data_IF_293321267512
#
_entry.id   IF_293321267512
#
_cell.length_a   1.000
_cell.length_b   1.000
_cell.length_c   1.000
_cell.angle_alpha   90.00
_cell.angle_beta   90.00
_cell.angle_gamma   90.00
#
_symmetry.space_group_name_H-M   'P 1'
#
loop_
_entity.id
_entity.type
_entity.pdbx_description
1 polymer ?
#
# COMPACT_ATOMS: atom_id res chain seq x y z
N UNK A 1 -1.18 2.10 19.57
CA UNK A 1 -0.92 2.43 18.31
C UNK A 1 -1.92 2.74 17.51
N UNK A 2 -2.24 4.28 17.03
CA UNK A 2 -2.94 4.94 16.33
C UNK A 2 -3.29 4.26 14.98
N UNK A 3 -4.33 4.19 14.88
CA UNK A 3 -4.60 3.34 12.46
C UNK A 3 -5.25 4.54 12.57
N UNK A 4 -4.92 5.01 11.25
CA UNK A 4 -5.22 6.12 10.22
C UNK A 4 -5.55 5.29 9.39
N UNK A 5 -6.75 5.24 8.03
CA UNK A 5 -6.71 4.38 6.53
C UNK A 5 -7.43 6.26 6.05
N UNK A 6 -6.26 5.72 4.89
CA UNK A 6 -7.11 7.02 3.68
C UNK A 6 -8.06 6.24 3.14
N UNK A 7 -9.54 6.77 3.08
CA UNK A 7 -10.64 6.03 1.96
C UNK A 7 -10.48 6.66 1.01
N UNK A 8 -9.85 7.60 0.82
CA UNK A 8 -9.45 8.28 -0.81
C UNK A 8 -8.25 6.87 -1.62
N UNK A 9 -8.46 6.22 -2.51
CA UNK A 9 -7.06 5.31 -3.62
C UNK A 9 -6.32 6.44 -3.85
N UNK A 10 -4.98 6.03 -3.98
CA UNK A 10 -3.82 7.27 -4.34
C UNK A 10 -3.32 6.50 -4.82
N UNK A 11 -2.34 6.71 -6.01
CA UNK A 11 -1.33 6.57 -6.90
C UNK A 11 0.08 6.78 -6.16
N UNK A 12 0.52 5.55 -5.66
CA UNK A 12 1.98 5.59 -4.58
C UNK A 12 2.98 5.10 -5.79
N UNK A 13 4.09 5.71 -5.43
CA UNK A 13 5.44 4.84 -6.19
C UNK A 13 6.21 4.32 -5.53
N UNK A 14 6.57 3.35 -5.99
CA UNK A 14 7.66 2.36 -5.53
C UNK A 14 8.73 2.21 -5.95
N UNK A 15 9.92 2.64 -5.19
CA UNK A 15 10.95 1.81 -5.30
C UNK A 15 11.73 0.65 -6.08
N UNK A 16 11.81 0.47 -6.99
CA UNK A 16 12.45 -0.51 -7.47
C UNK A 16 13.89 -0.69 -7.27
N UNK A 17 14.40 -2.40 -7.73
CA UNK A 17 15.74 -2.76 -7.86
C UNK A 17 16.37 -2.29 -9.13
N UNK A 18 15.66 -1.33 -10.14
CA UNK A 18 16.38 -1.12 -11.58
C UNK A 18 16.13 0.31 -11.30
N UNK A 19 16.28 1.44 -10.20
CA UNK A 19 16.10 3.13 -10.57
C UNK A 19 15.27 3.46 -10.81
N UNK A 20 14.05 2.69 -11.02
CA UNK A 20 12.74 3.35 -11.34
C UNK A 20 11.40 3.52 -10.24
N UNK A 21 10.99 5.01 -10.35
CA UNK A 21 9.67 4.22 -9.82
C UNK A 21 8.33 3.59 -10.54
N UNK A 22 7.99 2.47 -9.60
CA UNK A 22 6.84 1.76 -10.05
C UNK A 22 5.63 2.59 -10.15
N UNK A 23 4.67 2.66 -10.68
CA UNK A 23 3.37 3.41 -10.08
C UNK A 23 2.70 2.50 -9.83
N UNK A 24 1.51 2.45 -8.81
CA UNK A 24 0.72 1.57 -7.79
C UNK A 24 -0.57 1.97 -7.15
N UNK A 25 -1.69 1.16 -7.42
CA UNK A 25 -2.87 2.16 -6.76
C UNK A 25 -2.94 0.90 -5.25
N UNK A 26 -3.34 2.54 -3.95
CA UNK A 26 -3.82 1.25 -2.85
C UNK A 26 -4.23 2.52 -2.27
N UNK A 27 -4.13 2.05 -0.74
CA UNK A 27 -4.53 2.99 0.19
C UNK A 27 -3.32 3.36 1.45
N UNK A 28 -3.22 4.39 1.63
CA UNK A 28 -2.02 4.97 2.81
C UNK A 28 -3.10 4.67 4.44
N UNK A 29 -2.11 4.00 5.22
CA UNK A 29 -2.21 3.60 6.47
C UNK A 29 -0.95 4.21 6.92
N UNK A 30 -1.39 5.00 7.94
CA UNK A 30 -0.92 5.73 9.05
C UNK A 30 -0.83 4.65 9.92
N UNK A 31 0.31 4.51 11.23
CA UNK A 31 -0.01 3.80 11.65
C UNK A 31 1.56 4.27 13.11
N UNK A 32 0.84 5.60 13.95
CA UNK A 32 1.88 6.05 14.73
C UNK A 32 2.82 7.13 14.03
N UNK A 33 3.60 7.11 13.89
CA UNK A 33 4.90 7.62 12.94
C UNK A 33 5.16 7.95 11.11
N UNK A 34 4.53 6.00 11.15
CA UNK A 34 4.56 5.75 9.63
C UNK A 34 3.18 6.01 8.98
N UNK A 35 4.33 6.55 7.98
CA UNK A 35 2.72 6.33 6.52
C UNK A 35 3.50 5.61 5.91
N UNK A 36 2.48 4.42 5.32
CA UNK A 36 2.64 3.40 4.37
C UNK A 36 1.46 3.25 3.44
N UNK A 37 1.66 2.48 2.32
CA UNK A 37 0.95 2.37 1.05
C UNK A 37 0.66 0.44 1.46
N UNK A 38 -0.98 0.35 0.99
CA UNK A 38 -1.20 -0.94 0.62
C UNK A 38 -1.46 -1.14 -0.42
N UNK A 39 -0.96 -1.61 -1.23
CA UNK A 39 -0.78 -2.19 -2.76
C UNK A 39 -1.44 -3.17 -2.96
N UNK A 40 -2.17 -3.99 -3.57
CA UNK A 40 -2.38 -4.92 -4.31
C UNK A 40 -1.66 -5.19 -5.13
N UNK A 41 -0.59 -6.97 -5.23
CA UNK A 41 0.22 -6.95 -6.37
C UNK A 41 0.17 -8.56 -6.25
N UNK A 42 0.22 -9.06 -6.99
CA UNK A 42 0.75 -10.55 -7.22
C UNK A 42 2.89 -11.04 -6.74
N UNK A 43 2.74 -11.58 -5.86
CA UNK A 43 4.14 -12.13 -5.92
C UNK A 43 4.52 -13.51 -5.80
N UNK A 44 5.43 -13.67 -6.34
CA UNK A 44 5.86 -15.09 -6.92
C UNK A 44 5.80 -16.43 -5.74
N UNK A 45 5.88 -15.98 -4.46
CA UNK A 45 6.06 -17.17 -3.70
C UNK A 45 4.67 -16.84 -3.08
N UNK A 46 4.08 -15.25 -2.89
CA UNK A 46 2.70 -15.86 -1.99
C UNK A 46 1.65 -15.69 -2.95
N UNK A 47 1.61 -15.95 -4.11
CA UNK A 47 0.43 -15.23 -4.99
C UNK A 47 0.10 -13.76 -4.56
N UNK A 48 -1.46 -13.42 -4.44
CA UNK A 48 -1.99 -12.02 -4.36
C UNK A 48 -2.22 -11.83 -3.06
N UNK A 49 -0.70 -10.57 -2.95
CA UNK A 49 -0.43 -9.93 -1.65
C UNK A 49 -0.88 -8.41 -1.49
N UNK A 50 -0.78 -7.83 -0.25
CA UNK A 50 -0.76 -6.30 -0.10
C UNK A 50 0.72 -6.10 0.20
N UNK A 51 1.45 -5.58 -0.89
CA UNK A 51 2.43 -4.98 -0.89
C UNK A 51 2.81 -3.71 0.50
N UNK A 52 3.42 -4.11 1.18
CA UNK A 52 3.09 -2.33 2.30
C UNK A 52 4.58 -1.86 2.10
N UNK A 53 4.40 -0.67 1.94
CA UNK A 53 5.76 0.02 1.44
C UNK A 53 5.31 1.56 2.33
N UNK A 54 6.66 2.32 2.60
CA UNK A 54 6.85 4.00 2.57
C UNK A 54 6.29 4.26 2.49
N UNK A 55 5.87 5.36 1.83
CA UNK A 55 4.63 6.67 0.94
C UNK A 55 6.05 7.59 0.85
N UNK A 56 7.39 7.86 1.36
CA UNK A 56 8.14 8.79 0.93
C UNK A 56 9.60 8.32 -0.05
N UNK A 57 9.54 6.79 0.65
CA UNK A 57 10.72 6.03 -0.04
C UNK A 57 10.28 5.00 -1.24
N UNK A 58 9.00 4.96 -0.63
CA UNK A 58 8.45 3.48 -1.56
C UNK A 58 8.61 2.03 -1.36
N UNK A 59 9.90 2.18 -0.69
CA UNK A 59 10.32 1.34 -0.37
C UNK A 59 9.85 -0.24 0.86
N UNK A 60 9.54 -1.03 0.47
CA UNK A 60 9.07 -2.05 1.02
C UNK A 60 9.56 -2.73 2.80
N UNK A 61 9.25 -1.93 3.56
CA UNK A 61 9.84 -2.30 4.85
C UNK A 61 9.24 -2.80 5.57
N UNK A 62 7.80 -3.80 4.97
CA UNK A 62 7.74 -4.74 5.88
C UNK A 62 7.21 -6.24 4.85
N UNK A 63 7.17 -7.78 5.43
CA UNK A 63 6.96 -8.54 4.22
C UNK A 63 5.45 -8.11 4.13
N UNK A 64 4.93 -8.85 2.84
CA UNK A 64 3.56 -8.40 2.45
C UNK A 64 2.91 -9.55 2.90
N UNK A 65 1.59 -9.11 2.79
CA UNK A 65 0.39 -9.52 3.57
C UNK A 65 -0.43 -10.50 2.71
N UNK A 66 -0.12 -11.50 2.59
CA UNK A 66 -1.15 -12.51 1.70
C UNK A 66 -2.79 -12.20 1.56
N UNK A 67 -3.15 -12.50 0.57
CA UNK A 67 -4.32 -12.13 0.54
C UNK A 67 -5.25 -13.37 0.60
N UNK A 68 -6.00 -13.74 1.13
CA UNK A 68 -6.56 -15.10 1.69
C UNK A 68 -7.36 -14.88 1.94
N UNK A 69 -8.36 -16.46 1.97
CA UNK A 69 -9.78 -16.72 2.59
C UNK A 69 -10.67 -15.85 1.72
N UNK A 70 -11.64 -14.86 2.15
CA UNK A 70 -12.79 -14.04 1.67
C UNK A 70 -12.67 -12.61 1.68
N UNK A 71 -11.39 -12.27 1.65
CA UNK A 71 -11.27 -10.96 1.85
C UNK A 71 -11.52 -10.24 -0.04
N UNK A 72 -11.84 -11.47 -1.09
CA UNK A 72 -12.09 -10.55 -2.31
C UNK A 72 -14.11 -10.46 -2.27
N UNK A 73 -14.49 -10.94 -1.05
CA UNK A 73 -16.16 -10.66 -0.68
C UNK A 73 -16.03 -9.77 -0.36
N UNK A 74 -14.94 -9.74 1.07
CA UNK A 74 -15.24 -8.27 1.64
C UNK A 74 -14.63 -7.36 0.99
N UNK A 75 -13.89 -7.07 -0.47
CA UNK A 75 -13.84 -5.95 -0.45
C UNK A 75 -14.29 -5.61 -2.27
N UNK A 76 -15.32 -6.28 -1.94
CA UNK A 76 -16.07 -6.09 -2.70
C UNK A 76 -16.97 -4.75 -3.02
N UNK A 77 -17.11 -4.00 -2.17
CA UNK A 77 -17.53 -2.67 -2.29
C UNK A 77 -16.11 -1.49 -1.60
N UNK A 78 -16.55 -0.43 -1.89
CA UNK A 78 -15.19 0.70 -1.47
C UNK A 78 -15.26 0.67 -0.19
N UNK A 79 -16.82 0.71 0.56
CA UNK A 79 -16.32 0.31 2.22
C UNK A 79 -16.66 -0.44 2.51
N UNK A 80 -16.47 -2.10 2.14
CA UNK A 80 -15.75 -3.18 2.68
C UNK A 80 -14.84 -3.00 2.81
N UNK A 81 -14.31 -2.05 1.38
CA UNK A 81 -12.35 -1.96 1.24
C UNK A 81 -11.62 -1.51 2.38
N UNK A 82 -12.57 -0.18 2.62
CA UNK A 82 -11.85 0.15 3.69
C UNK A 82 -11.81 -0.32 5.33
N UNK A 83 -13.10 -1.03 5.20
CA UNK A 83 -13.74 -1.74 6.57
C UNK A 83 -12.32 -2.66 6.50
N UNK A 84 -12.15 -3.37 5.73
CA UNK A 84 -11.29 -4.73 5.71
C UNK A 84 -9.45 -3.75 5.76
N UNK A 85 -9.33 -2.53 5.29
CA UNK A 85 -7.76 -2.05 5.66
C UNK A 85 -7.92 -2.18 7.11
N UNK A 86 -8.78 -1.12 7.78
CA UNK A 86 -9.33 -0.75 8.99
C UNK A 86 -8.93 -1.79 10.38
N UNK A 87 -9.90 -2.74 9.91
CA UNK A 87 -9.74 -4.04 10.82
C UNK A 87 -9.05 -5.35 10.94
N UNK A 88 -8.45 -5.62 9.64
CA UNK A 88 -7.64 -6.88 9.13
C UNK A 88 -5.96 -6.71 9.14
N UNK A 89 -6.07 -5.83 7.56
CA UNK A 89 -4.41 -5.26 7.95
C UNK A 89 -4.28 -4.30 8.59
N UNK A 90 -4.25 -2.93 8.97
CA UNK A 90 -4.36 -2.23 9.58
C UNK A 90 -3.25 -2.98 11.26
N UNK A 91 -4.23 -4.36 11.81
CA UNK A 91 -3.93 -5.12 12.94
C UNK A 91 -3.05 -5.70 12.32
N UNK A 92 -2.73 -6.69 11.25
CA UNK A 92 -1.25 -7.10 10.70
C UNK A 92 -0.16 -6.56 10.84
N UNK A 93 -0.49 -5.05 9.92
CA UNK A 93 0.85 -4.65 10.10
C UNK A 93 1.31 -4.11 11.18
N UNK A 94 0.56 -3.39 12.35
CA UNK A 94 0.97 -3.75 13.93
C UNK A 94 1.89 -4.47 14.31
N UNK A 95 1.00 -5.63 13.87
CA UNK A 95 1.72 -7.12 14.96
C UNK A 95 3.21 -7.35 13.80
N UNK A 96 3.16 -6.66 12.45
CA UNK A 96 4.38 -6.86 12.01
C UNK A 96 5.54 -6.04 12.89
N UNK A 97 5.24 -4.69 12.51
CA UNK A 97 5.99 -3.45 13.42
C UNK A 97 6.21 -4.25 14.46
N UNK A 98 5.41 -4.13 15.47
CA UNK A 98 5.81 -4.71 16.87
C UNK A 98 6.77 -6.06 16.57
N UNK A 99 6.91 -6.78 15.23
CA UNK A 99 7.72 -8.02 15.28
C UNK A 99 9.13 -7.89 14.92
N UNK A 100 9.22 -6.68 14.03
CA UNK A 100 10.70 -6.40 13.30
C UNK A 100 11.12 -5.23 14.43
N UNK A 101 10.53 -4.89 15.34
CA UNK A 101 10.79 -3.34 16.17
C UNK A 101 10.85 -1.93 15.13
N UNK A 102 10.26 -0.92 16.25
CA UNK A 102 10.40 0.47 15.42
C UNK A 102 11.77 0.95 14.69
N UNK A 103 12.42 1.25 15.68
CA UNK A 103 13.77 1.07 15.41
C UNK A 103 14.32 0.50 13.89
N UNK A 104 14.15 -1.01 14.09
CA UNK A 104 15.05 -1.50 12.76
C UNK A 104 13.93 -0.91 11.26
N UNK A 105 12.56 -0.24 11.21
CA UNK A 105 12.07 -0.16 10.34
C UNK A 105 12.49 1.45 9.93
N UNK A 106 12.79 2.39 10.91
CA UNK A 106 13.33 3.56 10.89
C UNK A 106 14.75 3.48 10.10
N UNK A 107 15.53 2.26 10.71
CA UNK A 107 16.69 2.74 10.19
C UNK A 107 16.33 2.26 8.24
N UNK A 108 15.50 1.27 8.12
CA UNK A 108 15.67 0.16 6.68
C UNK A 108 14.86 1.97 5.67
N UNK A 109 14.57 2.97 5.98
CA UNK A 109 13.59 4.37 5.91
C UNK A 109 14.85 4.87 5.45
N UNK A 110 15.03 5.52 6.69
CA UNK A 110 16.77 6.38 6.43
C UNK A 110 17.55 5.65 5.28
N UNK A 111 17.86 4.22 5.37
CA UNK A 111 18.88 4.11 4.07
C UNK A 111 18.26 3.65 2.83
N UNK A 112 17.06 3.72 2.62
CA UNK A 112 16.21 3.93 1.63
C UNK A 112 16.05 5.09 1.06
N UNK A 113 16.33 6.09 1.68
CA UNK A 113 16.15 7.67 1.49
C UNK A 113 17.65 8.51 0.63
N UNK A 114 18.61 8.03 1.79
CA UNK A 114 19.76 8.14 1.18
C UNK A 114 20.03 7.05 -0.26
N UNK A 115 19.45 5.61 -0.51
CA UNK A 115 19.92 5.03 -1.37
C UNK A 115 18.80 5.94 -2.46
N UNK A 116 18.19 5.91 -2.57
CA UNK A 116 16.83 7.27 -3.48
C UNK A 116 17.63 8.44 -3.92
N UNK A 117 18.32 9.56 -3.31
CA UNK A 117 19.06 10.35 -3.18
C UNK A 117 19.90 10.33 -4.38
N UNK A 118 20.59 8.90 -4.31
CA UNK A 118 21.82 8.63 -5.05
C UNK A 118 21.47 7.84 -6.94
N UNK A 119 20.17 7.13 -6.26
CA UNK A 119 19.91 6.51 -7.65
C UNK A 119 18.79 6.72 -8.21
N UNK A 120 17.95 7.16 -7.60
CA UNK A 120 16.01 7.11 -8.57
C UNK A 120 16.22 8.74 -8.77
N UNK A 121 15.47 9.13 -10.02
CA UNK A 121 15.20 10.23 -10.17
C UNK A 121 13.79 10.80 -9.18
N UNK A 122 13.73 11.97 -9.24
CA UNK A 122 12.87 13.08 -8.46
C UNK A 122 11.44 12.26 -7.88
N UNK A 123 10.81 11.79 -6.96
CA UNK A 123 9.84 11.02 -6.78
C UNK A 123 8.59 11.94 -7.47
N UNK A 124 7.75 11.26 -8.22
CA UNK A 124 6.31 11.61 -8.98
C UNK A 124 5.64 12.08 -7.45
N UNK A 125 4.64 13.35 -7.30
CA UNK A 125 3.76 13.44 -6.49
C UNK A 125 2.79 12.03 -6.21
N UNK A 126 2.30 11.71 -5.13
CA UNK A 126 1.55 10.79 -4.90
C UNK A 126 -0.10 11.79 -4.89
N UNK A 127 -1.11 11.17 -5.91
CA UNK A 127 -2.15 11.98 -6.52
C UNK A 127 -3.24 10.59 -5.90
N UNK A 128 -4.59 11.71 -5.86
CA UNK A 128 -5.79 10.89 -5.62
C UNK A 128 -6.09 10.19 -6.97
N UNK A 129 -6.52 9.33 -6.65
CA UNK A 129 -6.94 8.19 -7.76
C UNK A 129 -8.84 8.40 -7.80
N UNK A 130 -9.50 9.19 -8.70
CA UNK A 130 -10.47 9.31 -9.60
C UNK A 130 -11.09 7.68 -10.04
N UNK A 131 -12.12 7.63 -8.37
CA UNK A 131 -12.89 6.02 -8.68
C UNK A 131 -14.14 6.04 -9.08
N UNK A 132 -14.80 7.06 -9.75
CA UNK A 132 -15.90 7.73 -9.86
C UNK A 132 -16.61 7.04 -11.16
N UNK A 133 -15.43 6.47 -11.89
CA UNK A 133 -15.54 5.62 -13.07
C UNK A 133 -15.82 3.83 -12.90
N UNK A 134 -15.71 3.86 -11.53
CA UNK A 134 -16.04 2.57 -11.23
C UNK A 134 -17.58 2.14 -11.05
N UNK A 135 -17.86 2.82 -10.14
CA UNK A 135 -19.74 3.42 -10.13
C UNK A 135 -20.83 3.65 -11.01
N UNK A 136 -20.07 4.13 -12.29
CA UNK A 136 -20.56 4.85 -13.63
C UNK A 136 -21.28 3.38 -13.98
N UNK A 137 -22.79 3.20 -13.97
CA UNK A 137 -23.28 2.04 -14.70
C UNK A 137 -22.94 1.75 -15.94
N UNK A 138 -22.97 0.72 -16.00
CA UNK A 138 -23.35 0.09 -16.83
C UNK A 138 -24.17 0.19 -17.73
N UNK A 139 -24.09 1.29 -18.44
CA UNK A 139 -25.58 1.46 -19.39
C UNK A 139 -25.48 1.56 -20.77
N UNK A 140 -25.89 0.36 -20.92
CA UNK A 140 -26.46 -0.31 -22.50
C UNK A 140 -24.95 0.05 -23.34
N UNK A 141 -24.54 -1.48 -23.67
CA UNK A 141 -24.09 -1.96 -24.31
C UNK A 141 -24.92 -2.86 -24.99
N UNK A 142 -26.41 -3.11 -25.44
CA UNK A 142 -26.81 -4.02 -26.13
C UNK A 142 -26.27 -4.66 -27.55
N UNK A 143 -25.19 -5.57 -26.77
CA UNK A 143 -25.09 -6.54 -28.01
C UNK A 143 -26.34 -7.41 -28.66
#
# INVERSE_FOLDING_TARGET
>A
MEIKVNEQAQKFHLATNQGNWQPMIGHAIQIDEFTLCACPMFDTVFGRVLNISEVTTGHRVLLPIPVVGDAYEKTSTAAGTIAFLRTEVAEEIKRLINKVGKQKIIEKIEKSKEYNAEHLPEMPPIEDVDTDWITADISDVTH
#
